data_IF_375347445738
#
_entry.id   IF_375347445738
#
_cell.length_a   1.000
_cell.length_b   1.000
_cell.length_c   1.000
_cell.angle_alpha   90.00
_cell.angle_beta   90.00
_cell.angle_gamma   90.00
#
_symmetry.space_group_name_H-M   'P 1'
#
loop_
_entity.id
_entity.type
_entity.pdbx_description
1 polymer ?
#
# COMPACT_ATOMS: atom_id res chain seq x y z
N UNK A 1 -17.11 46.47 -39.85
CA UNK A 1 -16.46 45.47 -38.16
C UNK A 1 -17.17 44.65 -37.84
N UNK A 2 -18.49 44.13 -38.79
CA UNK A 2 -19.17 42.96 -38.15
C UNK A 2 -18.75 41.45 -38.68
N UNK A 3 -17.78 41.33 -40.05
CA UNK A 3 -17.73 40.61 -40.57
C UNK A 3 -16.02 39.93 -40.28
N UNK A 4 -15.28 40.49 -39.97
CA UNK A 4 -14.08 39.72 -39.33
C UNK A 4 -14.33 39.61 -38.21
N UNK A 5 -15.14 39.87 -37.02
CA UNK A 5 -15.35 38.94 -35.95
C UNK A 5 -15.97 37.69 -35.91
N UNK A 6 -17.16 37.79 -37.41
CA UNK A 6 -17.32 36.29 -37.37
C UNK A 6 -16.36 35.26 -38.20
N UNK A 7 -15.79 35.77 -39.06
CA UNK A 7 -14.60 34.96 -39.43
C UNK A 7 -13.59 34.12 -38.26
N UNK A 8 -13.13 35.20 -37.43
CA UNK A 8 -12.20 34.43 -36.18
C UNK A 8 -13.04 33.65 -35.40
N UNK A 9 -14.67 33.45 -35.17
CA UNK A 9 -15.20 33.01 -34.07
C UNK A 9 -15.29 31.58 -35.04
N UNK A 10 -15.54 31.52 -36.42
CA UNK A 10 -15.59 30.44 -37.17
C UNK A 10 -14.37 29.37 -37.25
N UNK A 11 -13.31 30.38 -37.45
CA UNK A 11 -11.90 29.62 -36.97
C UNK A 11 -11.67 29.38 -35.96
N UNK A 12 -11.95 29.52 -34.79
CA UNK A 12 -11.96 29.07 -33.77
C UNK A 12 -12.69 27.54 -33.45
N UNK A 13 -14.36 27.99 -33.56
CA UNK A 13 -14.95 26.65 -33.91
C UNK A 13 -14.47 25.50 -34.54
N UNK A 14 -13.71 25.97 -35.44
CA UNK A 14 -13.05 24.69 -36.33
C UNK A 14 -11.83 24.08 -35.65
N UNK A 15 -11.10 24.96 -34.95
CA UNK A 15 -9.69 24.42 -34.16
C UNK A 15 -10.39 23.07 -32.88
N UNK A 16 -11.62 24.01 -32.35
CA UNK A 16 -11.91 23.06 -31.26
C UNK A 16 -12.25 22.13 -31.74
N UNK A 17 -13.62 21.88 -32.72
CA UNK A 17 -13.83 20.80 -33.52
C UNK A 17 -12.18 19.73 -34.04
N UNK A 18 -11.91 20.11 -34.33
CA UNK A 18 -10.24 19.61 -34.61
C UNK A 18 -9.53 19.01 -33.27
N UNK A 19 -9.44 19.81 -32.24
CA UNK A 19 -8.99 19.26 -30.93
C UNK A 19 -9.92 18.20 -30.38
N UNK A 20 -11.33 18.25 -30.10
CA UNK A 20 -12.30 17.14 -29.45
C UNK A 20 -11.97 16.14 -30.84
N UNK A 21 -11.65 15.93 -32.42
CA UNK A 21 -11.54 14.66 -33.13
C UNK A 21 -10.50 14.32 -32.34
N UNK A 22 -9.39 15.06 -32.49
CA UNK A 22 -7.98 14.49 -32.27
C UNK A 22 -8.02 13.93 -30.46
N UNK A 23 -8.45 14.49 -30.13
CA UNK A 23 -8.71 13.54 -28.67
C UNK A 23 -9.58 12.18 -28.63
N UNK A 24 -10.52 12.40 -29.47
CA UNK A 24 -11.47 11.19 -29.34
C UNK A 24 -11.09 10.03 -29.78
N UNK A 25 -10.24 10.68 -31.56
CA UNK A 25 -9.06 9.79 -32.10
C UNK A 25 -7.85 8.89 -31.03
N UNK A 26 -7.65 9.87 -30.41
CA UNK A 26 -5.84 9.02 -29.46
C UNK A 26 -6.88 8.57 -28.24
N UNK A 27 -8.31 8.74 -27.72
CA UNK A 27 -8.48 8.20 -26.53
C UNK A 27 -8.72 6.39 -26.59
N UNK A 28 -8.67 5.77 -27.84
CA UNK A 28 -8.55 4.34 -27.56
C UNK A 28 -7.03 4.02 -27.07
N UNK A 29 -6.09 4.52 -27.50
CA UNK A 29 -4.88 4.83 -27.92
C UNK A 29 -4.47 4.55 -26.21
N UNK A 30 -4.66 5.75 -25.62
CA UNK A 30 -4.72 5.90 -24.21
C UNK A 30 -5.68 5.16 -22.98
N UNK A 31 -6.54 4.76 -23.79
CA UNK A 31 -6.87 3.52 -22.74
C UNK A 31 -6.49 2.16 -23.04
N UNK A 32 -5.62 1.69 -24.92
CA UNK A 32 -4.91 0.30 -24.38
C UNK A 32 -3.66 0.78 -23.26
N UNK A 33 -2.93 1.67 -23.64
CA UNK A 33 -1.34 2.20 -22.93
C UNK A 33 -2.16 2.09 -21.26
N UNK A 34 -2.92 2.64 -20.91
CA UNK A 34 -3.15 2.43 -19.37
C UNK A 34 -3.73 0.99 -18.88
N UNK A 35 -4.51 0.56 -20.01
CA UNK A 35 -4.58 -1.20 -19.94
C UNK A 35 -3.42 -2.10 -19.41
N UNK A 36 -2.70 -1.89 -20.14
CA UNK A 36 -1.08 -2.33 -20.19
C UNK A 36 -0.41 -2.19 -18.73
N UNK A 37 -0.87 -0.73 -18.36
CA UNK A 37 -0.08 -0.60 -16.98
C UNK A 37 -0.56 -1.51 -15.99
N UNK A 38 -1.98 -0.76 -16.14
CA UNK A 38 -2.96 -2.00 -15.06
C UNK A 38 -3.15 -3.15 -15.14
N UNK A 39 -2.88 -4.01 -15.94
CA UNK A 39 -2.78 -5.58 -15.67
C UNK A 39 -1.46 -5.83 -15.42
N UNK A 40 -0.28 -4.73 -15.50
CA UNK A 40 0.85 -4.94 -14.75
C UNK A 40 1.16 -4.63 -13.32
N UNK A 41 0.01 -3.38 -12.60
CA UNK A 41 -0.28 -3.41 -11.51
C UNK A 41 -1.08 -4.26 -10.72
N UNK A 42 -2.04 -4.64 -11.50
CA UNK A 42 -2.94 -5.55 -11.17
C UNK A 42 -2.28 -7.29 -10.71
N UNK A 43 -0.88 -7.47 -11.66
CA UNK A 43 -0.58 -8.76 -11.21
C UNK A 43 0.45 -8.57 -10.50
N UNK A 44 1.41 -7.36 -9.67
CA UNK A 44 1.40 -6.86 -8.83
C UNK A 44 0.76 -6.75 -7.60
N UNK A 45 -0.80 -6.94 -7.39
CA UNK A 45 -1.56 -7.21 -6.36
C UNK A 45 -1.80 -8.73 -6.22
N UNK A 46 -1.27 -9.48 -6.33
CA UNK A 46 -0.95 -11.08 -6.16
C UNK A 46 -1.19 -10.97 -4.53
N UNK A 47 -1.50 -11.87 -3.70
CA UNK A 47 -1.21 -11.52 -2.06
C UNK A 47 -0.15 -12.01 -2.31
N UNK A 48 0.74 -11.76 -1.42
CA UNK A 48 2.20 -11.90 -1.45
C UNK A 48 2.09 -13.63 -1.01
N UNK A 49 2.94 -14.19 -1.78
CA UNK A 49 3.47 -15.89 -1.51
C UNK A 49 3.47 -15.86 -0.48
N UNK A 50 2.56 -16.67 0.14
CA UNK A 50 3.00 -17.45 1.37
C UNK A 50 4.22 -18.28 1.13
N UNK A 51 5.50 -17.36 0.73
CA UNK A 51 6.39 -17.68 1.92
C UNK A 51 6.84 -16.64 2.96
N UNK A 52 6.11 -17.61 3.55
CA UNK A 52 5.84 -16.93 5.41
C UNK A 52 7.18 -17.46 5.90
N UNK A 53 8.30 -16.90 5.86
CA UNK A 53 9.58 -17.22 6.49
C UNK A 53 10.18 -15.74 7.62
N UNK A 54 9.67 -15.05 7.15
CA UNK A 54 10.06 -13.74 7.73
C UNK A 54 9.81 -12.42 8.52
N UNK A 55 8.72 -12.60 8.30
CA UNK A 55 7.29 -11.76 9.41
C UNK A 55 7.56 -11.40 10.27
N UNK A 56 8.07 -12.55 11.53
CA UNK A 56 8.45 -12.13 12.81
C UNK A 56 9.75 -12.76 13.06
N UNK A 57 10.65 -11.42 13.29
CA UNK A 57 12.08 -11.85 13.98
C UNK A 57 11.89 -12.00 15.47
N UNK A 58 12.43 -13.06 16.12
CA UNK A 58 12.73 -13.05 17.08
C UNK A 58 13.94 -12.72 18.21
N UNK A 59 14.51 -12.07 18.33
CA UNK A 59 15.53 -11.34 18.88
C UNK A 59 15.87 -11.94 20.32
N UNK A 60 14.83 -12.32 20.81
CA UNK A 60 14.51 -12.39 22.00
C UNK A 60 14.97 -13.87 22.96
N UNK A 61 15.52 -13.31 23.88
CA UNK A 61 15.83 -15.55 24.55
C UNK A 61 14.95 -15.88 24.69
N UNK A 62 13.77 -15.42 25.07
CA UNK A 62 12.22 -16.32 25.33
C UNK A 62 11.77 -16.55 24.01
N UNK A 63 11.28 -18.10 23.95
CA UNK A 63 10.63 -18.49 22.87
C UNK A 63 9.10 -18.21 22.80
N UNK A 64 8.90 -17.45 21.83
CA UNK A 64 7.98 -17.00 21.22
C UNK A 64 6.65 -18.09 20.94
N UNK A 65 5.96 -18.43 22.11
CA UNK A 65 4.56 -19.63 22.08
C UNK A 65 3.93 -19.07 20.08
N UNK A 66 3.50 -19.81 19.75
CA UNK A 66 3.17 -20.48 18.57
C UNK A 66 1.70 -19.19 18.73
N UNK A 67 1.27 -19.28 19.58
CA UNK A 67 0.07 -18.04 19.52
C UNK A 67 0.38 -16.53 19.38
N UNK A 68 1.38 -16.67 20.41
CA UNK A 68 2.45 -15.00 20.64
C UNK A 68 3.30 -15.09 18.83
N UNK A 69 3.55 -15.81 18.24
CA UNK A 69 3.62 -15.92 16.70
C UNK A 69 2.75 -15.94 16.19
N UNK A 70 1.52 -16.13 15.61
CA UNK A 70 0.21 -15.69 15.09
C UNK A 70 -0.27 -14.83 14.77
N UNK A 71 -0.32 -14.11 16.16
CA UNK A 71 -0.62 -12.66 16.55
C UNK A 71 -0.03 -11.47 15.88
N UNK A 72 1.74 -12.02 16.03
CA UNK A 72 2.82 -11.00 15.71
C UNK A 72 2.36 -11.13 14.10
N UNK A 73 2.45 -12.00 13.32
CA UNK A 73 1.99 -12.13 11.75
C UNK A 73 0.85 -11.16 11.47
N UNK A 74 -0.32 -11.51 12.37
CA UNK A 74 -1.80 -10.75 12.15
C UNK A 74 -1.19 -9.27 11.99
N UNK A 75 -0.72 -8.72 13.17
CA UNK A 75 -0.53 -7.25 13.54
C UNK A 75 0.24 -7.06 12.59
N UNK A 76 1.04 -7.28 11.39
CA UNK A 76 2.15 -7.29 10.51
C UNK A 76 1.42 -6.57 9.07
N UNK A 77 0.29 -7.27 9.14
CA UNK A 77 -0.21 -7.63 8.27
C UNK A 77 -1.37 -6.40 8.12
N UNK A 78 -1.50 -5.21 9.19
CA UNK A 78 -2.20 -3.97 9.46
C UNK A 78 -1.70 -3.14 9.12
N UNK A 79 -1.08 -3.13 8.64
CA UNK A 79 0.29 -1.69 7.84
C UNK A 79 -0.14 -0.99 6.63
N UNK A 80 -1.45 -1.31 6.00
CA UNK A 80 -1.69 -1.12 5.12
C UNK A 80 -2.77 0.47 5.16
N UNK A 81 -2.20 1.64 4.71
CA UNK A 81 -3.02 2.65 4.62
C UNK A 81 -4.51 2.13 4.10
N UNK A 82 -5.52 2.75 5.12
CA UNK A 82 -6.74 2.78 5.35
C UNK A 82 -7.55 3.29 3.98
N UNK A 83 -7.94 2.56 2.99
CA UNK A 83 -8.39 3.39 1.94
C UNK A 83 -10.01 2.94 2.51
N UNK A 84 -10.24 3.64 2.03
CA UNK A 84 -11.65 2.99 2.17
C UNK A 84 -12.52 1.83 1.24
N UNK A 85 -12.71 1.03 1.41
CA UNK A 85 -13.35 -0.03 1.01
C UNK A 85 -14.40 0.41 -0.13
N UNK A 86 -14.84 1.00 0.04
CA UNK A 86 -15.69 1.92 -0.96
C UNK A 86 -15.50 2.59 -2.34
N UNK A 87 -14.06 3.46 -1.82
CA UNK A 87 -13.43 3.94 -2.58
C UNK A 87 -12.61 2.96 -3.92
N UNK A 88 -11.93 2.04 -2.99
CA UNK A 88 -11.22 0.69 -3.73
C UNK A 88 -12.17 0.17 -5.21
N UNK A 89 -13.54 -0.31 -4.49
CA UNK A 89 -14.61 -0.99 -5.05
C UNK A 89 -15.25 -0.12 -6.29
N UNK A 90 -15.19 1.34 -6.09
CA UNK A 90 -15.46 2.69 -7.04
C UNK A 90 -15.13 2.47 -7.99
N UNK A 91 -13.44 2.47 -7.95
CA UNK A 91 -12.15 2.44 -8.99
C UNK A 91 -12.05 1.00 -9.69
N UNK A 92 -12.19 -0.15 -9.12
CA UNK A 92 -11.91 -0.77 -9.44
C UNK A 92 -13.54 -1.21 -10.65
N UNK A 93 -14.60 -1.01 -10.28
CA UNK A 93 -16.04 -1.02 -11.24
C UNK A 93 -16.10 0.08 -11.75
N UNK A 94 -15.56 1.53 -11.89
CA UNK A 94 -14.88 2.25 -12.72
C UNK A 94 -14.36 2.03 -13.82
N UNK A 95 -13.20 1.41 -13.32
CA UNK A 95 -12.52 0.55 -14.49
C UNK A 95 -12.87 -0.32 -15.39
N UNK A 96 -13.76 -1.61 -14.44
CA UNK A 96 -14.43 -2.79 -15.21
C UNK A 96 -15.27 -1.69 -16.49
N UNK A 97 -15.92 -1.16 -16.09
CA UNK A 97 -16.86 -0.43 -16.74
C UNK A 97 -16.07 -0.05 -18.14
N UNK A 98 -15.39 0.89 -17.93
CA UNK A 98 -14.46 1.13 -19.01
C UNK A 98 -13.72 0.48 -20.12
N UNK A 99 -13.19 -0.93 -19.66
CA UNK A 99 -12.72 -1.89 -20.02
C UNK A 99 -14.05 -2.56 -21.45
N UNK A 100 -13.14 -2.53 -22.68
CA UNK A 100 -14.01 -3.53 -23.82
C UNK A 100 -13.64 -4.65 -24.07
N UNK A 101 -13.96 -5.42 -22.60
CA UNK A 101 -13.38 -6.63 -22.77
C UNK A 101 -14.88 -7.71 -22.22
N UNK A 102 -14.45 -8.76 -22.46
CA UNK A 102 -15.37 -9.50 -22.00
C UNK A 102 -16.57 -9.90 -21.10
N UNK A 103 -17.36 -9.99 -21.01
CA UNK A 103 -18.43 -10.01 -19.63
C UNK A 103 -17.72 -11.24 -18.57
N UNK A 104 -16.87 -12.62 -19.18
CA UNK A 104 -16.32 -13.00 -18.32
C UNK A 104 -15.53 -12.52 -17.49
N UNK A 105 -14.11 -11.89 -18.32
CA UNK A 105 -13.00 -11.01 -18.07
C UNK A 105 -13.28 -9.98 -16.59
N UNK A 106 -14.47 -9.27 -17.34
CA UNK A 106 -14.93 -8.09 -16.46
C UNK A 106 -15.71 -8.68 -15.50
N UNK A 107 -16.20 -9.97 -14.77
CA UNK A 107 -16.58 -10.80 -13.83
C UNK A 107 -15.56 -11.33 -12.98
N UNK A 108 -14.27 -11.83 -14.00
CA UNK A 108 -12.93 -12.44 -13.05
C UNK A 108 -12.09 -11.39 -12.55
N UNK A 109 -12.07 -10.44 -12.75
CA UNK A 109 -11.97 -9.07 -11.88
C UNK A 109 -12.55 -8.76 -11.10
N UNK A 110 -13.84 -8.58 -11.02
CA UNK A 110 -14.25 -8.18 -9.64
C UNK A 110 -14.45 -9.13 -8.38
N UNK A 111 -14.15 -10.88 -9.16
CA UNK A 111 -14.18 -12.01 -8.56
C UNK A 111 -12.80 -11.45 -7.88
N UNK A 112 -12.40 -11.42 -8.29
CA UNK A 112 -10.49 -11.15 -7.65
C UNK A 112 -10.41 -9.82 -6.47
N UNK A 113 -10.89 -8.56 -7.05
CA UNK A 113 -11.32 -7.56 -6.21
C UNK A 113 -12.31 -7.90 -4.78
N UNK A 114 -13.22 -9.05 -5.41
CA UNK A 114 -13.66 -9.58 -3.82
C UNK A 114 -12.93 -10.66 -2.92
N UNK A 115 -11.83 -11.14 -3.39
CA UNK A 115 -10.88 -12.29 -2.97
C UNK A 115 -10.26 -10.75 -1.86
N UNK A 116 -9.92 -10.08 -2.86
CA UNK A 116 -9.04 -9.19 -2.28
C UNK A 116 -9.49 -8.31 -0.85
N UNK A 117 -10.60 -7.94 -1.03
CA UNK A 117 -11.25 -7.00 -0.27
C UNK A 117 -11.47 -8.28 0.93
N UNK A 118 -12.03 -9.29 1.34
CA UNK A 118 -12.40 -10.27 1.91
C UNK A 118 -11.42 -11.06 2.80
N UNK A 119 -10.42 -11.26 2.36
CA UNK A 119 -9.00 -11.74 2.49
C UNK A 119 -8.59 -10.12 3.85
N UNK A 120 -7.96 -8.81 3.28
CA UNK A 120 -7.96 -7.85 3.74
C UNK A 120 -8.94 -7.91 5.18
N UNK A 121 -10.35 -7.93 4.75
CA UNK A 121 -11.24 -7.81 6.21
C UNK A 121 -10.82 -8.61 7.08
N UNK A 122 -10.52 -10.17 6.48
CA UNK A 122 -10.24 -11.43 7.53
C UNK A 122 -9.15 -10.83 8.23
N UNK A 123 -7.81 -10.54 7.67
CA UNK A 123 -6.73 -9.55 8.54
C UNK A 123 -6.65 -8.42 9.63
N UNK A 124 -7.98 -7.41 9.09
CA UNK A 124 -8.15 -6.52 9.72
C UNK A 124 -9.30 -6.96 11.35
N UNK A 125 -10.01 -8.54 11.09
CA UNK A 125 -10.86 -9.25 12.14
C UNK A 125 -9.73 -10.06 13.05
N UNK A 126 -9.08 -9.30 14.01
CA UNK A 126 -8.16 -9.90 14.94
C UNK A 126 -9.24 -10.50 15.97
N UNK A 127 -8.77 -11.73 16.50
CA UNK A 127 -10.18 -12.27 17.76
C UNK A 127 -9.93 -11.01 19.00
N UNK A 128 -10.95 -11.25 19.42
CA UNK A 128 -10.69 -10.43 21.24
C UNK A 128 -9.54 -11.09 21.65
N UNK A 129 -9.31 -11.97 21.57
CA UNK A 129 -8.10 -13.06 22.23
C UNK A 129 -7.38 -12.58 21.42
N UNK A 130 -7.19 -12.64 20.55
CA UNK A 130 -5.53 -11.88 19.71
C UNK A 130 -5.04 -10.81 19.83
N UNK A 131 -6.30 -9.94 20.24
CA UNK A 131 -5.95 -8.17 20.43
C UNK A 131 -5.48 -7.95 22.00
N UNK A 132 -6.22 -9.29 22.90
CA UNK A 132 -5.66 -9.12 24.07
C UNK A 132 -4.23 -9.46 24.27
N UNK A 133 -3.91 -10.39 23.30
CA UNK A 133 -2.64 -10.85 23.57
C UNK A 133 -1.38 -10.36 22.76
N UNK A 134 -1.90 -9.27 22.03
CA UNK A 134 -0.94 -8.05 21.33
C UNK A 134 -0.97 -7.35 22.76
N UNK A 135 -1.89 -6.85 23.18
CA UNK A 135 -1.71 -5.82 24.01
C UNK A 135 -0.99 -6.43 25.59
N UNK A 136 -1.46 -7.69 25.91
CA UNK A 136 0.10 -8.71 26.56
C UNK A 136 1.11 -8.07 26.27
N UNK A 137 1.52 -8.74 25.41
CA UNK A 137 3.14 -8.55 24.90
C UNK A 137 3.67 -6.98 24.72
N UNK A 138 2.71 -6.04 24.37
CA UNK A 138 2.80 -5.02 24.25
C UNK A 138 3.10 -4.09 25.51
N UNK A 139 2.20 -4.92 26.84
CA UNK A 139 2.46 -4.60 28.33
C UNK A 139 3.93 -5.73 29.02
N UNK A 140 4.40 -6.64 28.10
CA UNK A 140 5.29 -7.60 28.70
C UNK A 140 6.40 -5.92 29.03
N UNK A 141 7.19 -6.03 30.53
CA UNK A 141 8.38 -5.16 30.59
C UNK A 141 9.45 -5.60 30.32
N UNK A 142 9.43 -7.05 29.53
CA UNK A 142 10.81 -7.68 29.44
C UNK A 142 11.03 -7.69 27.80
N UNK A 143 9.82 -7.01 27.23
CA UNK A 143 10.55 -7.29 25.17
C UNK A 143 9.90 -6.18 24.55
N UNK A 144 10.42 -6.01 23.72
CA UNK A 144 9.74 -4.61 23.36
C UNK A 144 9.78 -5.66 21.84
N UNK A 145 8.49 -4.62 21.18
CA UNK A 145 7.60 -4.74 19.74
C UNK A 145 8.32 -3.70 18.58
N UNK A 146 8.92 -3.91 18.18
CA UNK A 146 9.39 -3.16 16.77
C UNK A 146 8.72 -3.41 15.04
N UNK A 147 7.90 -2.25 14.82
CA UNK A 147 8.08 -2.03 13.01
C UNK A 147 9.24 -2.62 13.01
N UNK A 148 9.64 -3.42 11.75
CA UNK A 148 10.79 -3.15 10.89
C UNK A 148 10.35 -2.45 9.84
N UNK A 149 10.83 -1.49 9.46
CA UNK A 149 10.68 -0.47 8.34
C UNK A 149 10.37 -1.35 7.04
N UNK A 150 10.92 -2.08 6.98
CA UNK A 150 10.97 -3.34 5.81
C UNK A 150 9.99 -4.40 5.60
N UNK A 151 9.05 -4.54 4.81
CA UNK A 151 8.04 -5.74 4.47
C UNK A 151 7.24 -6.30 5.50
N UNK A 152 6.81 -5.66 6.18
CA UNK A 152 5.60 -5.49 7.14
C UNK A 152 5.93 -6.41 8.51
N UNK A 153 7.39 -6.85 8.65
CA UNK A 153 7.53 -7.39 9.63
C UNK A 153 7.87 -6.97 10.66
N UNK A 154 7.74 -7.85 11.92
CA UNK A 154 8.16 -7.03 13.31
C UNK A 154 8.98 -7.96 14.13
N UNK A 155 9.90 -6.95 14.44
CA UNK A 155 11.03 -7.77 15.40
C UNK A 155 10.89 -7.63 16.90
N UNK A 156 10.95 -8.71 17.53
CA UNK A 156 10.50 -8.83 18.91
C UNK A 156 12.37 -8.70 19.51
N UNK A 157 12.48 -7.67 20.19
CA UNK A 157 14.13 -7.71 21.25
C UNK A 157 13.68 -7.77 22.31
N UNK A 158 14.90 -8.40 23.53
CA UNK A 158 14.46 -7.94 25.07
C UNK A 158 14.56 -6.60 25.14
N UNK A 159 14.14 -6.24 26.11
CA UNK A 159 14.18 -5.02 26.78
C UNK A 159 15.62 -3.84 27.34
N UNK A 160 16.39 -5.12 28.22
CA UNK A 160 17.99 -4.84 28.48
C UNK A 160 18.56 -5.12 26.75
N UNK A 161 18.76 -5.89 25.64
CA UNK A 161 19.10 -5.59 24.75
C UNK A 161 19.11 -4.76 23.70
N UNK A 162 17.43 -4.50 23.90
CA UNK A 162 17.29 -2.79 22.89
C UNK A 162 17.83 -1.55 23.78
N UNK A 163 17.76 -1.95 25.11
CA UNK A 163 18.42 -0.68 25.79
C UNK A 163 19.52 -0.19 25.72
N UNK A 164 21.03 -1.78 26.08
CA UNK A 164 22.11 -1.20 25.84
C UNK A 164 22.56 -1.21 24.33
N UNK A 165 22.02 -1.22 23.01
CA UNK A 165 22.34 -1.35 22.12
C UNK A 165 21.56 0.40 21.70
N UNK A 166 20.66 0.86 21.90
CA UNK A 166 19.68 2.33 22.08
C UNK A 166 21.17 2.87 22.61
N UNK A 167 21.67 2.82 23.85
CA UNK A 167 22.95 3.56 24.31
C UNK A 167 23.88 3.26 23.76
N UNK A 168 24.44 2.69 23.06
CA UNK A 168 25.58 2.06 22.34
C UNK A 168 25.63 3.25 21.28
N UNK A 169 24.41 3.40 20.24
CA UNK A 169 24.04 4.27 19.21
C UNK A 169 23.81 5.48 19.85
N UNK A 170 23.87 5.84 20.78
CA UNK A 170 23.89 7.00 21.31
C UNK A 170 25.52 7.56 21.56
N UNK A 171 25.82 6.57 22.30
CA UNK A 171 27.76 6.64 22.65
C UNK A 171 28.50 6.67 21.94
N UNK A 172 28.01 6.34 20.73
CA UNK A 172 29.31 6.13 19.06
C UNK A 172 28.78 7.97 18.51
N UNK A 173 29.58 8.90 19.49
CA UNK A 173 29.84 9.85 19.08
C UNK A 173 29.86 10.23 17.48
N UNK A 174 30.09 9.44 16.57
CA UNK A 174 30.38 9.89 15.20
C UNK A 174 28.99 10.18 14.42
N UNK A 175 27.89 9.51 15.01
CA UNK A 175 26.46 9.66 14.74
C UNK A 175 25.77 11.11 15.13
N UNK A 176 26.42 11.35 15.92
CA UNK A 176 25.69 13.11 16.72
C UNK A 176 26.92 14.02 16.55
N UNK A 177 27.82 14.25 15.79
CA UNK A 177 28.88 15.10 16.18
C UNK A 177 28.15 16.83 15.73
N UNK A 178 28.27 17.45 16.82
CA UNK A 178 28.14 19.09 16.59
C UNK A 178 27.82 19.67 15.10
N UNK A 179 27.03 19.65 14.37
CA UNK A 179 27.36 19.99 12.86
C UNK A 179 27.67 21.07 12.75
N UNK A 180 28.93 20.73 11.99
CA UNK A 180 29.80 22.29 11.52
C UNK A 180 28.93 23.43 10.90
N UNK A 181 28.86 24.27 12.26
CA UNK A 181 28.15 25.39 11.56
C UNK A 181 29.03 26.41 10.56
N UNK A 182 29.24 26.19 9.34
CA UNK A 182 29.45 26.55 8.24
C UNK A 182 28.93 28.80 8.40
N UNK A 183 29.91 29.17 9.13
CA UNK A 183 29.89 30.63 9.60
C UNK A 183 30.93 31.19 8.16
N UNK A 184 30.20 31.63 6.37
CA UNK A 184 31.22 32.03 5.92
C UNK A 184 30.28 32.87 4.89
#
# INVERSE_FOLDING_TARGET
MRAVRSASRQKFSRIEAKVRILVAVLAPLRQAKKGVIWHRKLNKLQPPDTGSSNLVQNLSSKQLTERRLRVLQHEACLNSTDTDPADFIAAVEAMVVRMETTNNEKQSIRQRATSLLTTHRRAQWVSKNEAKAVQELRTDDNSILLPANKGRSTVVINREDYNEKAKALFDDGEFYGPGQSSEE
#
